data_IF_104750876677
#
_entry.id   IF_104750876677
#
_cell.length_a   1.000
_cell.length_b   1.000
_cell.length_c   1.000
_cell.angle_alpha   90.00
_cell.angle_beta   90.00
_cell.angle_gamma   90.00
#
_symmetry.space_group_name_H-M   'P 1'
#
loop_
_entity.id
_entity.type
_entity.pdbx_description
1 polymer ?
#
# COMPACT_ATOMS: atom_id res chain seq x y z
N UNK A 1 -16.07 -20.30 -6.47
CA UNK A 1 -15.00 -20.33 -5.25
C UNK A 1 -16.61 -20.92 -3.75
N UNK A 2 -15.12 -21.32 -3.32
CA UNK A 2 -15.21 -22.06 -1.75
C UNK A 2 -15.68 -21.11 -0.38
N UNK A 3 -16.85 -20.43 -0.39
CA UNK A 3 -17.07 -19.41 0.65
C UNK A 3 -16.89 -20.34 1.63
N UNK A 4 -17.00 -21.39 2.35
CA UNK A 4 -16.37 -22.13 3.79
C UNK A 4 -14.81 -22.04 4.03
N UNK A 5 -14.26 -22.10 2.76
CA UNK A 5 -12.83 -22.08 3.02
C UNK A 5 -12.53 -20.35 3.81
N UNK A 6 -13.34 -18.94 3.83
CA UNK A 6 -12.88 -18.53 3.92
C UNK A 6 -13.24 -18.18 5.48
N UNK A 7 -12.25 -18.44 6.70
CA UNK A 7 -12.47 -18.69 8.26
C UNK A 7 -11.83 -17.47 8.74
N UNK A 8 -11.75 -16.29 8.60
CA UNK A 8 -10.89 -14.93 9.34
C UNK A 8 -11.95 -13.66 9.41
N UNK A 9 -11.84 -13.47 10.41
CA UNK A 9 -12.10 -11.66 10.47
C UNK A 9 -11.26 -10.66 9.19
N UNK A 10 -11.95 -10.21 9.01
CA UNK A 10 -11.47 -9.21 8.53
C UNK A 10 -10.61 -7.89 9.01
N UNK A 11 -11.31 -7.38 10.31
CA UNK A 11 -11.15 -6.97 11.31
C UNK A 11 -9.74 -7.29 11.72
N UNK A 12 -9.53 -9.07 12.11
CA UNK A 12 -7.79 -9.73 12.29
C UNK A 12 -6.88 -8.84 11.41
N UNK A 13 -7.34 -9.52 9.90
CA UNK A 13 -6.41 -9.23 9.14
C UNK A 13 -5.78 -7.97 9.21
N UNK A 14 -6.87 -6.94 9.22
CA UNK A 14 -6.50 -5.72 8.75
C UNK A 14 -5.48 -4.89 10.04
N UNK A 15 -5.52 -5.68 11.19
CA UNK A 15 -4.90 -5.41 12.53
C UNK A 15 -3.51 -5.89 12.32
N UNK A 16 -3.33 -7.57 11.30
CA UNK A 16 -1.78 -7.66 11.27
C UNK A 16 -1.31 -6.97 10.42
N UNK A 17 -1.96 -6.61 9.25
CA UNK A 17 -1.44 -5.73 8.48
C UNK A 17 -0.90 -4.56 8.68
N UNK A 18 -1.97 -3.99 9.31
CA UNK A 18 -1.28 -2.65 9.84
C UNK A 18 -0.44 -2.36 10.92
N UNK A 19 0.02 -3.46 11.84
CA UNK A 19 1.32 -3.69 12.63
C UNK A 19 2.47 -4.21 11.78
N UNK A 20 2.16 -4.83 10.76
CA UNK A 20 3.06 -5.20 9.51
C UNK A 20 3.97 -3.41 9.06
N UNK A 21 2.64 -2.58 8.67
CA UNK A 21 3.08 -1.17 8.25
C UNK A 21 3.91 -0.23 8.49
N UNK A 22 3.18 -0.34 10.33
CA UNK A 22 3.33 0.66 11.05
C UNK A 22 4.66 0.22 11.93
N UNK A 23 5.34 -0.86 12.11
CA UNK A 23 6.46 -1.65 12.36
C UNK A 23 6.25 -2.11 13.98
N UNK A 24 5.16 -2.04 14.26
CA UNK A 24 4.79 -1.97 16.20
C UNK A 24 3.57 -2.01 15.99
N UNK A 25 3.00 -3.02 17.41
CA UNK A 25 2.03 -3.24 17.84
C UNK A 25 1.71 -1.73 18.62
N UNK A 26 1.75 -1.08 19.37
CA UNK A 26 1.86 0.30 19.38
C UNK A 26 1.67 1.45 18.54
N UNK A 27 2.55 1.61 17.70
CA UNK A 27 2.23 2.44 16.37
C UNK A 27 1.01 2.02 15.97
N UNK A 28 0.64 0.55 15.80
CA UNK A 28 -0.63 0.07 14.99
C UNK A 28 -1.62 0.54 15.76
N UNK A 29 -1.64 0.48 16.95
CA UNK A 29 -2.83 0.87 17.53
C UNK A 29 -3.19 2.51 17.65
N UNK A 30 -2.09 2.70 17.56
CA UNK A 30 -2.16 4.65 17.16
C UNK A 30 -2.74 4.67 16.05
N UNK A 31 -2.63 4.03 15.19
CA UNK A 31 -2.99 4.31 13.73
C UNK A 31 -4.26 3.90 13.35
N UNK A 32 -4.80 2.80 14.36
CA UNK A 32 -6.37 2.41 14.16
C UNK A 32 -7.36 3.38 15.03
N UNK A 33 -6.43 3.52 15.95
CA UNK A 33 -7.29 4.59 17.19
C UNK A 33 -7.60 3.53 18.37
N UNK A 34 -7.08 2.64 18.69
CA UNK A 34 -7.29 1.61 19.66
C UNK A 34 -6.29 1.44 20.07
N UNK A 35 -6.59 0.63 21.93
CA UNK A 35 -5.77 0.35 22.67
C UNK A 35 -4.68 -1.28 21.84
N UNK A 36 -3.55 -1.05 22.39
CA UNK A 36 -2.44 -2.37 21.87
C UNK A 36 -2.67 -3.59 22.46
N UNK A 37 -3.60 -4.03 23.74
CA UNK A 37 -3.89 -4.91 24.14
C UNK A 37 -4.90 -5.70 22.94
N UNK A 38 -5.99 -4.35 22.52
CA UNK A 38 -6.99 -4.93 21.88
C UNK A 38 -6.24 -5.28 20.49
N UNK A 39 -5.51 -4.70 20.22
CA UNK A 39 -4.87 -5.06 18.47
C UNK A 39 -4.01 -6.38 18.78
N UNK A 40 -3.80 -6.55 19.92
CA UNK A 40 -2.95 -7.65 20.06
C UNK A 40 -3.74 -9.13 20.08
N UNK A 41 -4.76 -8.89 20.91
CA UNK A 41 -5.53 -10.21 20.67
C UNK A 41 -6.38 -10.25 19.04
N UNK A 42 -6.86 -9.17 18.61
CA UNK A 42 -6.93 -9.54 17.21
C UNK A 42 -5.61 -10.32 16.45
N UNK A 43 -4.22 -9.64 16.43
CA UNK A 43 -3.37 -10.71 15.89
C UNK A 43 -3.91 -11.80 16.23
N UNK A 44 -3.79 -11.95 17.39
CA UNK A 44 -3.39 -13.62 18.08
C UNK A 44 -4.91 -14.26 17.47
N UNK A 45 -5.71 -13.38 17.37
CA UNK A 45 -6.55 -13.94 16.82
C UNK A 45 -7.10 -14.56 15.46
N UNK A 46 -6.10 -14.07 14.64
CA UNK A 46 -6.06 -14.20 12.80
C UNK A 46 -5.26 -15.43 12.76
N UNK A 47 -3.97 -15.17 14.03
CA UNK A 47 -2.97 -16.41 14.14
C UNK A 47 -3.89 -17.49 14.48
N UNK A 48 -4.74 -17.93 15.00
CA UNK A 48 -5.94 -19.52 15.44
C UNK A 48 -6.52 -19.54 14.73
N UNK A 49 -6.94 -18.64 13.94
CA UNK A 49 -8.15 -18.71 12.71
C UNK A 49 -7.72 -19.57 11.54
N UNK A 50 -6.10 -18.89 11.41
CA UNK A 50 -5.36 -19.36 9.79
C UNK A 50 -4.44 -20.70 10.14
N UNK A 51 -4.41 -20.92 11.48
CA UNK A 51 -3.79 -21.73 12.13
C UNK A 51 -1.86 -21.89 12.18
N UNK A 52 -1.79 -20.56 12.17
CA UNK A 52 0.17 -19.97 11.75
C UNK A 52 0.12 -18.89 12.74
N UNK A 53 1.60 -18.72 13.06
CA UNK A 53 2.02 -17.98 13.88
C UNK A 53 2.44 -16.78 12.68
N UNK A 54 2.27 -15.31 12.91
CA UNK A 54 2.42 -14.47 11.99
C UNK A 54 3.49 -13.43 12.50
N UNK A 55 3.47 -13.46 13.97
CA UNK A 55 4.71 -12.82 14.79
C UNK A 55 5.56 -13.67 15.62
N UNK A 56 7.07 -13.77 16.07
CA UNK A 56 7.58 -14.49 17.01
C UNK A 56 8.17 -13.41 18.26
N UNK A 57 8.52 -13.69 19.30
CA UNK A 57 9.15 -12.89 20.18
C UNK A 57 10.98 -12.96 19.74
N UNK A 58 11.94 -12.04 19.45
CA UNK A 58 13.45 -12.36 19.62
C UNK A 58 14.04 -11.60 20.27
N UNK A 59 13.99 -12.20 21.82
CA UNK A 59 14.48 -10.95 22.68
C UNK A 59 13.48 -10.43 23.19
N UNK A 60 13.80 -9.02 22.96
CA UNK A 60 12.68 -7.57 23.17
C UNK A 60 12.19 -7.52 22.22
N UNK A 61 12.25 -8.09 21.18
CA UNK A 61 11.55 -7.92 19.48
C UNK A 61 10.48 -8.80 19.76
N UNK A 62 9.80 -8.26 18.51
CA UNK A 62 8.38 -8.53 17.49
C UNK A 62 9.10 -9.03 16.32
N UNK A 63 8.76 -10.08 15.85
CA UNK A 63 9.43 -10.19 14.24
C UNK A 63 8.29 -10.74 13.85
N UNK A 64 8.23 -10.67 12.25
CA UNK A 64 7.46 -11.29 11.50
C UNK A 64 7.78 -12.65 11.43
N UNK A 65 6.92 -13.91 10.93
CA UNK A 65 7.28 -14.95 10.73
C UNK A 65 7.21 -14.64 9.38
N UNK A 66 8.01 -16.42 8.50
CA UNK A 66 7.95 -16.38 7.71
C UNK A 66 6.95 -16.90 6.79
N UNK A 67 5.38 -17.68 7.27
CA UNK A 67 4.39 -17.47 7.58
C UNK A 67 3.78 -16.13 7.11
N UNK A 68 3.90 -15.16 8.27
CA UNK A 68 3.68 -13.70 8.22
C UNK A 68 3.91 -13.71 6.90
N UNK A 69 5.53 -13.25 6.33
CA UNK A 69 5.27 -12.36 5.37
C UNK A 69 5.05 -13.42 4.00
N UNK A 70 4.79 -14.80 3.82
CA UNK A 70 3.81 -15.23 2.47
C UNK A 70 2.23 -14.63 2.50
N UNK A 71 1.59 -14.27 3.91
CA UNK A 71 0.47 -13.97 4.04
C UNK A 71 0.37 -12.70 3.69
N UNK A 72 1.61 -12.04 4.20
CA UNK A 72 1.46 -10.23 4.22
C UNK A 72 0.76 -9.76 2.79
N UNK A 73 1.63 -10.10 1.63
CA UNK A 73 0.84 -9.84 0.80
C UNK A 73 -0.41 -10.18 -0.13
N UNK A 74 -0.97 -10.83 0.72
CA UNK A 74 -2.07 -11.34 0.54
C UNK A 74 -2.98 -10.25 0.91
N UNK A 75 -2.84 -9.89 2.13
CA UNK A 75 -3.86 -9.08 3.44
C UNK A 75 -3.40 -7.40 2.63
N UNK A 76 -1.96 -7.36 2.29
CA UNK A 76 -1.95 -5.94 1.38
C UNK A 76 -2.89 -6.23 0.67
N UNK A 77 -2.86 -6.62 -0.65
CA UNK A 77 -4.04 -7.02 -1.55
C UNK A 77 -5.30 -6.43 -0.85
N UNK A 78 -5.81 -7.52 0.25
CA UNK A 78 -7.10 -7.50 0.75
C UNK A 78 -7.24 -5.50 0.72
N UNK A 79 -6.41 -5.05 1.55
CA UNK A 79 -6.23 -3.89 2.14
C UNK A 79 -6.39 -3.06 1.17
N UNK A 80 -5.45 -2.96 -0.08
CA UNK A 80 -5.88 -1.78 -1.47
C UNK A 80 -7.44 -2.18 -1.62
N UNK A 81 -7.64 -3.32 -1.97
CA UNK A 81 -9.19 -3.42 -2.43
C UNK A 81 -10.07 -2.56 -1.49
N UNK A 82 -10.10 -2.96 -0.16
CA UNK A 82 -10.93 -2.06 0.90
C UNK A 82 -10.75 -0.81 0.20
N UNK A 83 -9.69 -0.70 0.43
CA UNK A 83 -9.18 1.35 0.27
C UNK A 83 -10.08 1.95 -0.66
N UNK A 84 -10.02 0.94 -1.83
CA UNK A 84 -10.87 1.30 -3.80
C UNK A 84 -12.10 1.57 -3.56
N UNK A 85 -12.85 0.15 -2.79
CA UNK A 85 -13.77 0.24 -2.28
C UNK A 85 -14.55 1.12 -1.42
N UNK A 86 -13.55 1.85 -0.14
CA UNK A 86 -14.41 3.08 0.24
C UNK A 86 -14.20 4.51 -0.32
N UNK A 87 -12.99 4.31 -1.00
CA UNK A 87 -12.98 6.01 -2.23
C UNK A 87 -14.01 5.26 -3.82
N UNK A 88 -14.21 4.36 -3.92
CA UNK A 88 -15.35 3.91 -5.18
C UNK A 88 -16.69 4.94 -4.57
N UNK A 89 -17.20 4.14 -3.24
CA UNK A 89 -18.49 4.20 -2.51
C UNK A 89 -18.50 5.84 -2.47
N UNK A 90 -17.77 6.47 -1.97
CA UNK A 90 -17.81 7.93 -1.69
C UNK A 90 -17.50 8.98 -2.63
N UNK A 91 -17.82 8.60 -3.77
CA UNK A 91 -17.60 8.79 -5.13
C UNK A 91 -16.26 9.71 -4.88
N UNK A 92 -15.15 9.66 -4.44
CA UNK A 92 -13.94 9.90 -4.56
C UNK A 92 -13.40 8.89 -5.82
N UNK A 93 -13.53 8.85 -6.93
CA UNK A 93 -12.48 7.76 -7.79
C UNK A 93 -11.62 8.85 -7.77
N UNK A 94 -10.29 7.63 -7.11
CA UNK A 94 -8.49 8.31 -7.27
C UNK A 94 -8.56 9.09 -8.80
N UNK A 95 -8.84 10.53 -9.04
CA UNK A 95 -8.57 11.07 -9.98
C UNK A 95 -6.52 11.15 -9.58
N UNK A 96 -6.37 10.40 -10.98
CA UNK A 96 -4.54 10.77 -10.99
C UNK A 96 -4.44 12.19 -10.85
N UNK A 97 -3.84 12.80 -10.19
CA UNK A 97 -3.87 14.20 -9.98
C UNK A 97 -2.50 14.83 -9.65
N UNK A 98 -1.58 15.58 -9.84
CA UNK A 98 -0.37 15.83 -9.63
C UNK A 98 0.66 16.31 -10.35
N UNK A 99 1.92 17.19 -10.24
CA UNK A 99 2.57 17.63 -11.25
C UNK A 99 3.78 16.85 -11.06
N UNK A 100 4.58 16.54 -11.99
CA UNK A 100 5.55 15.90 -12.44
C UNK A 100 6.60 17.05 -13.51
N UNK A 101 7.75 17.24 -13.00
CA UNK A 101 8.61 17.92 -13.66
C UNK A 101 9.46 16.78 -13.92
N UNK A 102 9.76 16.81 -15.49
CA UNK A 102 10.74 16.06 -16.09
C UNK A 102 12.22 17.03 -16.98
N UNK A 103 13.21 16.59 -16.55
CA UNK A 103 14.69 17.13 -16.70
C UNK A 103 14.94 16.17 -18.10
N UNK A 104 15.20 16.28 -19.01
CA UNK A 104 15.33 15.75 -20.29
C UNK A 104 16.52 16.90 -21.72
N UNK A 105 17.13 16.12 -22.36
CA UNK A 105 18.27 16.89 -22.92
C UNK A 105 17.51 17.11 -24.65
N UNK A 106 17.41 18.81 -25.01
CA UNK A 106 17.26 18.97 -26.16
C UNK A 106 16.31 17.69 -27.20
N UNK A 107 17.17 17.34 -27.38
CA UNK A 107 16.87 16.37 -28.50
C UNK A 107 15.86 15.07 -27.63
N UNK A 108 15.82 14.57 -26.82
CA UNK A 108 14.79 14.21 -25.96
C UNK A 108 13.79 14.65 -25.89
N UNK A 109 13.38 15.82 -25.48
CA UNK A 109 12.24 16.99 -25.10
C UNK A 109 11.77 17.39 -26.54
N UNK A 110 12.69 16.98 -27.66
CA UNK A 110 11.88 18.08 -28.80
C UNK A 110 11.29 16.41 -29.87
N UNK A 111 11.93 15.63 -29.76
CA UNK A 111 11.67 13.88 -30.62
C UNK A 111 10.62 12.88 -29.84
N UNK A 112 11.56 12.84 -28.86
CA UNK A 112 10.53 11.37 -28.27
C UNK A 112 9.54 11.95 -27.24
N UNK A 113 9.82 12.57 -26.22
CA UNK A 113 8.79 13.30 -25.02
C UNK A 113 7.69 13.58 -25.55
N UNK A 114 7.35 14.20 -26.30
CA UNK A 114 6.25 15.12 -26.37
C UNK A 114 5.14 13.74 -27.15
N UNK A 115 5.45 13.01 -27.80
CA UNK A 115 4.57 11.60 -28.27
C UNK A 115 4.07 10.75 -26.90
N UNK A 116 5.44 10.73 -26.30
CA UNK A 116 4.89 9.90 -24.75
C UNK A 116 3.99 10.52 -23.89
N UNK A 117 4.52 12.12 -23.32
CA UNK A 117 3.21 13.14 -22.99
C UNK A 117 2.25 12.96 -23.04
N UNK A 118 1.77 12.98 -25.15
CA UNK A 118 0.42 13.64 -24.77
C UNK A 118 -0.17 12.10 -25.02
N UNK A 119 0.34 10.72 -24.91
CA UNK A 119 0.00 9.69 -24.91
C UNK A 119 -0.54 9.45 -23.16
N UNK A 120 0.45 10.16 -22.22
CA UNK A 120 0.24 9.61 -20.70
C UNK A 120 -0.86 10.84 -20.39
N UNK A 121 -0.96 12.31 -21.32
CA UNK A 121 -2.33 13.18 -20.67
C UNK A 121 -3.48 12.93 -21.51
N UNK A 122 -3.96 12.05 -22.59
CA UNK A 122 -4.68 11.34 -22.57
C UNK A 122 -5.52 10.24 -21.92
N UNK A 123 -4.33 9.38 -21.29
CA UNK A 123 -4.70 8.74 -20.14
C UNK A 123 -4.87 8.95 -19.11
N UNK A 124 -4.60 9.81 -18.77
CA UNK A 124 -4.61 10.47 -17.24
C UNK A 124 -4.21 12.08 -17.58
N UNK A 125 -5.69 12.39 -17.76
CA UNK A 125 -5.41 14.00 -18.12
C UNK A 125 -5.58 14.87 -16.69
N UNK A 126 -5.47 14.81 -15.38
CA UNK A 126 -5.22 15.06 -13.96
C UNK A 126 -3.96 15.31 -14.15
N UNK A 127 -2.48 14.54 -14.28
CA UNK A 127 -1.28 14.95 -14.13
C UNK A 127 -1.23 15.76 -15.18
N UNK A 128 -0.51 17.02 -14.59
CA UNK A 128 0.39 17.89 -15.03
C UNK A 128 1.40 17.94 -15.18
N UNK A 129 2.24 17.93 -16.74
CA UNK A 129 3.81 17.27 -17.26
C UNK A 129 4.25 19.04 -17.46
N UNK A 130 5.29 19.43 -16.83
CA UNK A 130 6.14 20.31 -16.89
C UNK A 130 7.76 19.48 -16.82
N UNK A 131 7.93 20.38 -18.95
CA UNK A 131 9.38 19.80 -19.22
C UNK A 131 10.31 20.82 -19.12
N UNK A 132 11.30 20.65 -18.34
CA UNK A 132 12.37 21.02 -18.69
C UNK A 132 13.52 20.75 -19.35
N UNK A 133 13.78 21.69 -20.09
CA UNK A 133 14.97 21.16 -21.15
C UNK A 133 16.83 21.80 -20.94
N UNK A 134 17.42 21.04 -20.97
CA UNK A 134 18.77 21.37 -20.66
C UNK A 134 19.92 20.15 -21.20
N UNK A 135 20.63 20.82 -21.90
CA UNK A 135 21.88 19.99 -22.39
C UNK A 135 23.28 20.65 -21.38
N UNK A 136 23.44 21.32 -20.05
CA UNK A 136 23.86 20.65 -18.88
C UNK A 136 23.80 19.74 -18.08
N UNK A 137 24.69 18.96 -18.69
CA UNK A 137 25.24 17.81 -17.57
C UNK A 137 24.53 17.88 -16.44
N UNK A 138 24.21 17.09 -15.40
CA UNK A 138 23.38 17.43 -13.98
C UNK A 138 24.64 16.68 -13.71
N UNK A 139 25.16 17.28 -12.78
CA UNK A 139 26.61 16.79 -11.37
C UNK A 139 25.63 16.13 -10.62
#
# INVERSE_FOLDING_TARGET
MNWNAIKFDWNHARAFFVTVEEGSLSAAAKALNMSQPTLGRQVSALEKELGVSLFERVGRGYEITRSGVELYEHVKAMGEAANTLSLTASGRSQSIEGSVTISATNTMSAYVLPALIHKLSQLEPGIQIEMVSTNALSD
#
